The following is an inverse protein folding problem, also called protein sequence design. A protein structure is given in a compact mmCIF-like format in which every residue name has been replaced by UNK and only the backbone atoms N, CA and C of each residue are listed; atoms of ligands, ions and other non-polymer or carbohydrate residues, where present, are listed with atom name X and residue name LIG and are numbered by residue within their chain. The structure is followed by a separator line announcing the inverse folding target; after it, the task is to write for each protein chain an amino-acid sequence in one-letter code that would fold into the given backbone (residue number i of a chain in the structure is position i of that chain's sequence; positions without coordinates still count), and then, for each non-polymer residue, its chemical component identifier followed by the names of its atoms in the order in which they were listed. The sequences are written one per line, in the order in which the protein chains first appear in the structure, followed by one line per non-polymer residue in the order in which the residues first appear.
data_IF_136661742090
#
_entry.id   IF_136661742090
#
_cell.length_a   1.000
_cell.length_b   1.000
_cell.length_c   1.000
_cell.angle_alpha   90.00
_cell.angle_beta   90.00
_cell.angle_gamma   90.00
#
_symmetry.space_group_name_H-M   'P 1'
#
loop_
_entity.id
_entity.type
_entity.pdbx_description
1 polymer ?
#
# COMPACT_ATOMS: atom_id res chain seq x y z
N UNK A 1 2.31 -14.76 -7.91
CA UNK A 1 3.17 -14.38 -8.13
C UNK A 1 3.77 -13.16 -8.01
N UNK A 2 3.19 -12.35 -8.04
CA UNK A 2 3.73 -10.64 -8.05
C UNK A 2 4.38 -10.74 -6.45
N UNK A 3 3.50 -11.52 -5.50
CA UNK A 3 4.02 -11.29 -4.33
C UNK A 3 5.46 -12.10 -3.79
N UNK A 4 6.18 -12.80 -4.89
CA UNK A 4 7.02 -13.80 -4.08
C UNK A 4 8.56 -12.96 -4.92
N UNK A 5 8.24 -12.09 -5.35
CA UNK A 5 9.29 -11.31 -5.78
C UNK A 5 9.56 -10.05 -5.00
N UNK A 6 10.34 -9.73 -4.04
CA UNK A 6 10.74 -8.88 -3.33
C UNK A 6 10.48 -7.14 -4.36
N UNK A 7 9.48 -6.17 -3.41
CA UNK A 7 9.58 -5.39 -4.54
C UNK A 7 11.32 -4.69 -4.68
N UNK A 8 12.25 -4.40 -4.05
CA UNK A 8 13.43 -3.99 -4.19
C UNK A 8 14.26 -4.64 -5.47
N UNK A 9 14.02 -6.00 -5.58
CA UNK A 9 14.38 -6.68 -7.22
C UNK A 9 13.53 -6.22 -8.15
N UNK A 10 12.49 -5.76 -8.12
CA UNK A 10 11.17 -5.62 -9.24
C UNK A 10 11.76 -4.27 -9.81
N UNK A 11 12.20 -3.28 -8.86
CA UNK A 11 12.48 -1.64 -9.00
C UNK A 11 13.70 -1.82 -9.54
N UNK A 12 15.07 -2.56 -9.09
CA UNK A 12 16.45 -2.75 -10.10
C UNK A 12 15.90 -3.15 -11.24
N UNK A 13 15.19 -4.04 -11.41
CA UNK A 13 15.02 -4.74 -12.94
C UNK A 13 14.32 -3.85 -14.11
N UNK A 14 13.50 -2.91 -13.14
CA UNK A 14 12.77 -1.92 -14.02
C UNK A 14 13.55 -0.59 -14.06
N UNK A 15 14.74 -0.55 -13.17
CA UNK A 15 15.45 0.48 -13.48
C UNK A 15 16.50 0.35 -14.58
N UNK A 16 17.08 -0.64 -14.81
CA UNK A 16 17.93 -1.11 -15.95
C UNK A 16 16.95 -1.46 -17.46
N UNK A 17 15.71 -1.22 -17.11
CA UNK A 17 15.22 -1.55 -18.04
C UNK A 17 14.39 -0.46 -18.75
N UNK A 18 13.99 0.84 -17.67
CA UNK A 18 13.50 1.86 -18.17
C UNK A 18 14.41 2.98 -18.14
N UNK A 19 15.52 2.89 -17.25
CA UNK A 19 16.53 3.91 -17.01
C UNK A 19 15.94 4.52 -15.52
N UNK A 20 16.99 5.36 -14.87
CA UNK A 20 16.71 6.10 -13.48
C UNK A 20 15.31 6.66 -13.61
N UNK A 21 15.44 6.97 -12.31
CA UNK A 21 13.41 7.93 -12.51
C UNK A 21 12.97 7.25 -11.39
N UNK A 22 11.51 7.86 -11.46
CA UNK A 22 10.38 7.97 -10.60
C UNK A 22 9.55 6.67 -10.91
N UNK A 23 9.65 6.64 -12.39
CA UNK A 23 8.41 5.78 -13.24
C UNK A 23 9.01 3.99 -12.25
N UNK A 24 10.14 3.34 -12.82
CA UNK A 24 10.42 2.20 -12.34
C UNK A 24 10.00 1.63 -10.60
N UNK A 25 10.01 3.01 -9.70
CA UNK A 25 9.43 2.89 -8.29
C UNK A 25 8.07 3.01 -8.54
N UNK A 26 7.69 3.89 -9.12
CA UNK A 26 5.56 3.59 -9.33
C UNK A 26 5.84 2.19 -9.60
N UNK A 27 5.71 1.95 -10.66
CA UNK A 27 5.57 -0.04 -11.60
C UNK A 27 5.86 -1.06 -10.50
N UNK A 28 6.96 -0.93 -9.73
CA UNK A 28 7.55 -1.92 -8.86
C UNK A 28 6.64 -2.14 -7.68
N UNK A 29 6.28 -0.77 -6.91
CA UNK A 29 5.45 -0.85 -5.87
C UNK A 29 4.02 -0.81 -6.52
N UNK A 30 3.37 -0.49 -7.48
CA UNK A 30 2.61 -0.59 -8.73
C UNK A 30 1.78 -2.09 -8.34
N UNK A 31 2.93 -3.09 -9.06
CA UNK A 31 2.63 -4.75 -9.44
C UNK A 31 2.56 -5.00 -8.11
N UNK A 32 3.60 -5.12 -7.05
CA UNK A 32 3.62 -5.83 -6.08
C UNK A 32 2.32 -5.49 -4.90
N UNK A 33 1.87 -4.12 -4.80
CA UNK A 33 0.86 -3.92 -4.45
C UNK A 33 -0.99 -4.20 -5.04
N UNK A 34 -0.74 -4.25 -6.17
CA UNK A 34 -1.94 -5.07 -6.52
C UNK A 34 -1.97 -6.53 -6.11
N UNK A 35 -0.55 -7.28 -5.73
CA UNK A 35 -0.50 -8.82 -5.69
C UNK A 35 -1.00 -8.58 -4.43
N UNK A 36 -1.11 -8.05 -3.16
CA UNK A 36 -1.14 -8.01 -1.55
C UNK A 36 -2.61 -7.88 -1.32
N UNK A 37 -3.00 -6.21 -2.61
CA UNK A 37 -4.22 -6.39 -2.38
C UNK A 37 -5.64 -7.46 -2.75
N UNK A 38 -5.03 -7.42 -3.73
CA UNK A 38 -5.82 -8.69 -4.04
C UNK A 38 -6.16 -9.47 -3.38
N UNK A 39 -4.74 -10.27 -2.69
CA UNK A 39 -4.99 -11.72 -1.55
C UNK A 39 -5.85 -11.18 -0.43
N UNK A 40 -5.79 -10.08 -0.14
CA UNK A 40 -6.43 -9.00 1.19
C UNK A 40 -7.42 -9.39 0.93
N UNK A 41 -8.46 -8.59 -0.16
CA UNK A 41 -9.91 -8.41 -0.37
C UNK A 41 -10.11 -9.92 -0.84
N UNK A 42 -9.22 -10.89 -1.31
CA UNK A 42 -9.98 -12.23 -1.35
C UNK A 42 -10.22 -13.13 -0.53
N UNK A 43 -9.54 -12.86 0.66
CA UNK A 43 -9.69 -13.02 2.04
C UNK A 43 -10.55 -12.46 3.21
N UNK A 44 -10.93 -11.17 2.62
CA UNK A 44 -11.82 -10.55 3.51
C UNK A 44 -12.94 -11.04 3.21
N UNK A 45 -13.18 -11.78 1.63
CA UNK A 45 -14.83 -11.73 0.94
C UNK A 45 -14.79 -13.57 1.48
N UNK A 46 -13.40 -14.39 1.57
CA UNK A 46 -13.64 -16.06 2.11
C UNK A 46 -14.25 -15.70 3.51
N UNK A 47 -14.19 -14.81 4.09
CA UNK A 47 -14.65 -14.74 5.85
C UNK A 47 -16.02 -14.06 5.76
N UNK A 48 -16.50 -13.39 4.96
CA UNK A 48 -17.62 -13.10 5.01
C UNK A 48 -19.18 -13.91 5.94
N UNK A 49 -19.65 -13.35 6.77
CA UNK A 49 -20.57 -14.04 7.66
C UNK A 49 -21.80 -14.80 6.56
N UNK A 50 -21.84 -15.78 6.11
CA UNK A 50 -23.06 -16.44 5.52
C UNK A 50 -24.48 -15.89 6.21
N UNK A 51 -24.80 -15.37 7.41
CA UNK A 51 -26.18 -15.54 7.91
C UNK A 51 -27.20 -14.66 7.36
N UNK A 52 -26.41 -13.21 7.32
CA UNK A 52 -27.04 -12.21 6.25
C UNK A 52 -27.14 -12.19 4.74
N UNK A 53 -26.15 -13.18 4.30
CA UNK A 53 -26.40 -13.76 2.68
C UNK A 53 -27.88 -14.88 2.74
N UNK A 54 -27.93 -16.03 3.71
CA UNK A 54 -28.92 -16.50 3.31
C UNK A 54 -30.60 -15.95 3.93
N UNK A 55 -30.16 -14.99 4.82
CA UNK A 55 -31.87 -13.88 5.08
C UNK A 55 -32.17 -13.27 4.26
N UNK A 56 -31.33 -12.62 3.22
CA UNK A 56 -31.89 -11.89 1.81
C UNK A 56 -31.96 -13.07 0.88
N UNK A 57 -31.26 -14.20 0.72
CA UNK A 57 -32.09 -15.37 -0.75
C UNK A 57 -33.23 -16.20 0.20
N UNK A 58 -33.59 -15.82 1.17
CA UNK A 58 -34.68 -16.57 1.96
C UNK A 58 -35.88 -15.38 1.59
N UNK A 59 -35.67 -13.94 0.96
CA UNK A 59 -37.21 -13.61 0.50
C UNK A 59 -37.10 -13.23 -0.61
N UNK A 60 -36.18 -13.64 -1.45
CA UNK A 60 -35.84 -14.02 -3.20
C UNK A 60 -35.23 -12.61 -3.94
N UNK A 61 -34.61 -12.20 -2.52
CA UNK A 61 -33.00 -10.99 -3.33
C UNK A 61 -32.62 -11.65 -4.32
N UNK A 62 -32.10 -10.84 -4.92
CA UNK A 62 -31.23 -11.40 -6.37
C UNK A 62 -29.57 -11.29 -6.01
N UNK A 63 -28.56 -11.62 -6.56
CA UNK A 63 -27.32 -11.84 -5.94
C UNK A 63 -27.02 -10.34 -6.19
N UNK A 64 -26.84 -9.57 -7.35
CA UNK A 64 -26.70 -8.12 -6.32
C UNK A 64 -27.03 -7.46 -5.56
N UNK A 65 -28.15 -7.79 -5.30
CA UNK A 65 -28.37 -7.39 -3.98
C UNK A 65 -28.27 -7.83 -2.72
N UNK A 66 -27.17 -9.18 -2.86
CA UNK A 66 -27.13 -9.62 -1.57
C UNK A 66 -25.53 -9.55 -1.21
N UNK A 67 -24.54 -9.20 -2.50
CA UNK A 67 -23.44 -8.35 -2.67
C UNK A 67 -23.74 -7.29 -1.91
N UNK A 68 -24.53 -5.83 -2.43
CA UNK A 68 -24.42 -4.86 -2.06
C UNK A 68 -24.91 -4.77 -0.34
N UNK A 69 -26.13 -5.42 -0.30
CA UNK A 69 -26.78 -5.27 1.27
C UNK A 69 -25.82 -6.32 2.23
N UNK A 70 -25.47 -7.49 1.95
CA UNK A 70 -24.99 -8.51 2.89
C UNK A 70 -23.20 -8.75 2.80
N UNK A 71 -22.67 -8.58 1.22
CA UNK A 71 -21.42 -8.64 1.60
C UNK A 71 -20.40 -7.45 1.69
N UNK A 72 -20.45 -6.60 1.04
CA UNK A 72 -19.71 -5.13 1.06
C UNK A 72 -20.17 -4.01 2.34
N UNK A 73 -20.97 -4.30 2.50
CA UNK A 73 -21.19 -3.64 4.28
C UNK A 73 -19.93 -4.66 5.58
N UNK A 74 -20.08 -5.74 5.31
CA UNK A 74 -19.09 -6.70 6.12
C UNK A 74 -17.85 -6.41 5.52
N UNK A 75 -16.73 -6.53 4.48
CA UNK A 75 -15.72 -6.27 4.11
C UNK A 75 -15.20 -4.89 3.67
N UNK A 76 -16.14 -3.69 3.94
CA UNK A 76 -15.90 -2.10 4.02
C UNK A 76 -14.95 -1.82 4.68
N UNK A 77 -15.04 -2.30 6.30
CA UNK A 77 -13.94 -1.81 7.69
C UNK A 77 -12.82 -2.51 7.10
N UNK A 78 -12.59 -3.84 6.98
CA UNK A 78 -11.00 -4.44 6.40
C UNK A 78 -10.79 -3.33 4.78
N UNK A 79 -11.56 -3.61 4.20
CA UNK A 79 -10.98 -2.66 3.32
C UNK A 79 -10.40 -1.53 3.30
N UNK A 80 -10.86 -0.72 3.82
CA UNK A 80 -10.55 0.36 4.10
C UNK A 80 -9.01 0.80 5.20
N UNK A 81 -9.03 -0.59 5.93
CA UNK A 81 -8.15 -0.78 6.97
C UNK A 81 -6.87 -1.23 6.38
N UNK A 82 -6.92 -2.23 5.35
CA UNK A 82 -5.88 -2.85 4.18
C UNK A 82 -5.24 -1.83 3.41
N UNK A 83 -6.25 -0.70 2.73
CA UNK A 83 -5.70 0.39 1.93
C UNK A 83 -5.21 1.62 2.81
N UNK A 84 -5.39 1.32 3.60
CA UNK A 84 -4.56 2.18 4.66
C UNK A 84 -3.12 2.01 5.25
N UNK A 85 -3.23 0.36 5.67
CA UNK A 85 -2.04 -0.25 5.78
C UNK A 85 -0.99 0.08 4.62
N UNK A 86 -1.63 -0.48 3.25
CA UNK A 86 -0.94 -0.98 1.97
C UNK A 86 -0.30 0.76 1.94
N UNK A 87 -1.17 1.84 2.24
CA UNK A 87 -0.56 3.10 1.53
C UNK A 87 0.50 3.54 2.88
N UNK A 88 0.49 3.24 4.32
CA UNK A 88 1.47 3.59 5.27
C UNK A 88 3.04 2.75 4.52
N UNK A 89 3.02 1.50 4.40
CA UNK A 89 3.70 0.38 4.14
C UNK A 89 4.35 0.97 2.70
N UNK A 90 3.68 1.42 1.76
CA UNK A 90 4.52 2.16 0.11
C UNK A 90 5.02 3.22 0.43
N UNK A 91 4.58 3.88 1.13
CA UNK A 91 5.58 5.43 1.80
C UNK A 91 6.59 5.15 2.01
N UNK A 92 6.93 4.15 3.21
CA UNK A 92 8.15 4.12 3.50
C UNK A 92 8.98 2.86 2.49
N UNK A 93 8.30 2.00 1.63
CA UNK A 93 9.42 1.60 0.39
C UNK A 93 9.31 2.49 -0.30
N UNK A 94 8.57 3.06 -0.81
CA UNK A 94 8.88 4.52 -1.60
C UNK A 94 10.70 5.32 -1.39
N UNK A 95 10.69 5.62 0.03
CA UNK A 95 12.32 5.83 0.22
C UNK A 95 13.08 4.91 -0.21
N UNK A 96 12.99 3.80 0.37
CA UNK A 96 14.10 2.27 0.14
C UNK A 96 13.96 2.21 -1.49
N UNK A 97 13.49 2.44 -2.29
CA UNK A 97 13.35 2.58 -3.56
C UNK A 97 14.14 3.52 -4.24
N UNK A 98 14.10 4.48 -3.47
CA UNK A 98 15.20 5.94 -4.06
C UNK A 98 16.35 5.59 -4.39
N UNK A 99 16.61 4.61 -3.14
CA UNK A 99 18.39 4.40 -2.95
C UNK A 99 18.99 3.46 -4.33
N UNK A 100 17.82 3.00 -4.73
CA UNK A 100 18.27 2.35 -5.91
C UNK A 100 18.15 2.47 -7.16
N UNK A 101 18.20 4.30 -7.20
CA UNK A 101 17.70 4.63 -8.47
C UNK A 101 16.26 5.01 -8.73
N UNK A 102 15.30 4.37 -8.24
CA UNK A 102 13.83 4.32 -8.46
C UNK A 102 13.46 6.25 -8.25
N UNK A 103 14.31 7.16 -8.02
CA UNK A 103 14.24 8.52 -7.94
C UNK A 103 13.02 8.45 -6.46
N UNK A 104 12.54 10.59 -5.87
CA UNK A 104 12.19 10.43 -4.94
C UNK A 104 12.86 10.96 -4.02
N UNK A 105 12.45 11.32 -2.76
CA UNK A 105 13.29 11.82 -1.49
C UNK A 105 14.51 10.58 -0.86
N UNK A 106 14.62 9.54 -1.40
CA UNK A 106 15.23 8.46 -1.08
C UNK A 106 16.47 8.55 -2.04
N UNK A 107 16.32 8.62 -3.22
CA UNK A 107 17.27 9.71 -4.23
C UNK A 107 18.06 10.66 -3.85
N UNK A 108 16.95 11.44 -3.48
CA UNK A 108 18.10 12.93 -2.74
C UNK A 108 18.98 12.00 -1.61
N UNK A 109 18.48 11.91 -0.71
CA UNK A 109 19.17 10.99 0.60
C UNK A 109 19.97 10.43 -0.10
N UNK A 110 20.10 9.53 -0.48
CA UNK A 110 21.47 8.92 -1.11
C UNK A 110 22.41 9.42 -1.69
N UNK A 111 21.81 10.77 -2.35
CA UNK A 111 22.91 11.43 -3.35
C UNK A 111 23.70 12.44 -2.20
N UNK A 112 23.31 12.84 -1.30
CA UNK A 112 23.42 13.45 0.23
C UNK A 112 24.15 12.88 0.86
N UNK A 113 24.19 11.42 0.81
CA UNK A 113 25.12 10.80 1.68
C UNK A 113 26.04 10.68 0.66
N UNK A 114 26.15 9.79 -0.32
CA UNK A 114 27.99 10.15 -1.60
C UNK A 114 28.39 10.94 -1.44
N UNK A 115 27.58 12.43 -1.12
CA UNK A 115 28.58 13.53 -0.81
C UNK A 115 28.86 13.94 0.13
N UNK A 116 28.65 12.97 1.32
CA UNK A 116 29.37 13.50 2.44
C UNK A 116 28.47 14.83 3.32
N UNK A 117 27.45 14.80 2.50
CA UNK A 117 26.91 16.31 3.04
C UNK A 117 25.74 15.95 4.71
N UNK A 118 26.31 15.79 5.54
CA UNK A 118 25.64 15.20 6.71
C UNK A 118 24.30 16.13 7.66
N UNK A 119 24.54 17.41 7.13
CA UNK A 119 23.43 18.33 7.27
C UNK A 119 22.13 18.11 6.42
N UNK A 120 22.78 18.12 5.05
CA UNK A 120 21.29 17.52 4.38
C UNK A 120 20.26 16.20 4.42
N UNK A 121 21.62 15.40 4.76
CA UNK A 121 21.45 14.39 5.23
C UNK A 121 20.09 13.87 6.00
N UNK A 122 20.50 14.81 7.26
CA UNK A 122 19.97 14.73 8.65
C UNK A 122 18.39 15.85 8.38
N UNK A 123 18.37 16.83 7.38
CA UNK A 123 17.46 16.88 7.06
C UNK A 123 16.18 16.31 6.42
N UNK A 124 16.60 15.58 5.11
CA UNK A 124 16.24 14.78 4.56
C UNK A 124 15.31 13.71 5.60
N UNK A 125 16.21 13.01 6.65
CA UNK A 125 15.79 11.69 7.37
C UNK A 125 14.91 12.44 8.61
N UNK A 126 14.83 13.37 8.72
CA UNK A 126 13.73 14.61 9.81
C UNK A 126 12.48 14.70 8.63
N UNK A 127 12.70 14.76 7.73
CA UNK A 127 11.11 15.18 6.91
C UNK A 127 11.02 13.74 6.58
N UNK A 128 11.34 13.19 6.38
CA UNK A 128 10.95 11.34 6.06
C UNK A 128 10.50 10.83 7.10
N UNK A 129 10.67 11.17 8.36
CA UNK A 129 10.29 10.48 9.91
C UNK A 129 8.94 11.65 10.10
N UNK A 130 8.88 12.58 10.02
CA UNK A 130 7.07 13.63 10.63
C UNK A 130 6.25 13.45 9.24
N UNK A 131 6.81 13.33 8.27
CA UNK A 131 5.94 12.68 6.75
C UNK A 131 5.50 11.31 7.13
N UNK A 132 5.91 9.68 7.72
CA UNK A 132 5.83 8.54 7.75
C UNK A 132 4.92 8.91 9.34
N UNK A 133 5.16 10.15 10.44
CA UNK A 133 4.78 9.72 11.53
C UNK A 133 3.23 10.29 11.74
N UNK A 134 3.18 11.18 10.66
CA UNK A 134 1.93 11.96 10.18
C UNK A 134 0.91 11.17 9.52
N UNK A 135 1.29 10.59 8.50
CA UNK A 135 0.47 9.64 7.99
C UNK A 135 0.12 8.54 8.28
N UNK A 136 0.81 7.95 9.20
CA UNK A 136 0.55 7.01 10.74
C UNK A 136 -0.80 7.13 11.76
N UNK A 137 -0.27 8.84 11.99
CA UNK A 137 -1.66 9.22 13.04
C UNK A 137 -2.80 9.33 12.32
N UNK A 138 -2.74 10.01 11.11
CA UNK A 138 -4.09 10.58 10.09
C UNK A 138 -4.72 8.72 9.58
N UNK A 139 -3.92 7.79 9.18
CA UNK A 139 -4.11 6.49 8.96
C UNK A 139 -4.63 5.61 10.93
N UNK A 140 -4.30 5.86 11.68
CA UNK A 140 -4.86 5.00 13.16
C UNK A 140 -6.06 6.19 13.55
N UNK A 141 -5.76 7.63 13.11
CA UNK A 141 -7.34 8.08 13.64
C UNK A 141 -8.66 7.70 12.45
N UNK A 142 -8.10 7.73 11.53
CA UNK A 142 -8.90 7.04 10.31
C UNK A 142 -9.94 5.22 10.86
N UNK A 143 -8.87 4.86 11.20
CA UNK A 143 -9.14 3.11 11.16
C UNK A 143 -10.16 2.58 12.52
N UNK A 144 -9.70 3.69 14.17
CA UNK A 144 -10.20 4.06 15.10
C UNK A 144 -11.73 4.56 14.94
N UNK A 145 -12.53 5.36 13.73
CA UNK A 145 -13.60 5.81 13.59
C UNK A 145 -14.20 4.46 12.65
N UNK A 146 -13.60 3.70 11.99
CA UNK A 146 -14.29 2.62 11.29
C UNK A 146 -14.69 1.26 11.75
N UNK A 147 -13.36 1.16 12.95
CA UNK A 147 -14.37 -0.33 13.77
C UNK A 147 -14.97 0.07 15.04
#
# INVERSE_FOLDING_TARGET
FFRAIPEFIMAMILVIAIGFGAMPGVLALGFHTMGFLAKFYAEDIEHVKLGPIEALNSIGASRAQCISFAVIPQIMPSFIGNNLYILDRNIRMATMLGIVGAGGIGYELQSAFRMFNYPRVSAIVIIIFITIFLIDLISSFIRKKIQ
#
